data_IF_729407900148
#
_entry.id   IF_729407900148
#
_cell.length_a   1.000
_cell.length_b   1.000
_cell.length_c   1.000
_cell.angle_alpha   90.00
_cell.angle_beta   90.00
_cell.angle_gamma   90.00
#
_symmetry.space_group_name_H-M   'P 1'
#
loop_
_entity.id
_entity.type
_entity.pdbx_description
1 polymer ?
#
# COMPACT_ATOMS: atom_id res chain seq x y z
N UNK A 1 13.03 20.66 1.94
CA UNK A 1 13.33 21.23 0.96
C UNK A 1 14.75 20.86 -0.23
N UNK A 2 14.99 20.80 -1.30
CA UNK A 2 16.49 20.18 -1.20
C UNK A 2 16.39 21.07 -3.06
N UNK A 3 17.82 21.93 -2.94
CA UNK A 3 18.15 22.17 -4.18
C UNK A 3 19.32 21.63 -5.10
N UNK A 4 19.08 21.35 -6.62
CA UNK A 4 20.00 20.97 -6.80
C UNK A 4 20.66 22.03 -8.29
N UNK A 5 21.87 21.81 -8.44
CA UNK A 5 22.15 22.39 -9.25
C UNK A 5 23.11 21.10 -10.48
N UNK A 6 22.26 21.59 -11.93
CA UNK A 6 23.34 20.47 -12.44
C UNK A 6 23.87 21.03 -13.94
N UNK A 7 24.95 21.04 -13.92
CA UNK A 7 25.73 21.61 -15.10
C UNK A 7 26.26 20.61 -16.36
N UNK A 8 26.04 19.54 -15.85
CA UNK A 8 26.66 18.36 -16.54
C UNK A 8 25.31 16.84 -16.99
N UNK A 9 25.35 16.74 -17.77
CA UNK A 9 24.79 15.20 -17.94
C UNK A 9 24.76 14.24 -17.27
N UNK A 10 26.14 14.41 -16.72
CA UNK A 10 26.95 13.57 -15.71
C UNK A 10 26.11 13.66 -14.42
N UNK A 11 25.66 14.99 -13.88
CA UNK A 11 25.00 15.41 -12.74
C UNK A 11 23.77 14.69 -12.38
N UNK A 12 23.11 13.41 -13.60
CA UNK A 12 22.18 12.90 -13.30
C UNK A 12 21.85 12.08 -12.82
N UNK A 13 23.36 11.80 -11.87
CA UNK A 13 23.54 10.47 -10.83
C UNK A 13 23.34 10.92 -9.37
N UNK A 14 23.43 12.69 -9.49
CA UNK A 14 22.84 13.27 -8.27
C UNK A 14 21.84 12.88 -8.08
N UNK A 15 20.58 13.32 -9.08
CA UNK A 15 19.51 12.71 -8.66
C UNK A 15 18.87 11.66 -8.25
N UNK A 16 19.97 10.40 -8.53
CA UNK A 16 20.09 9.30 -7.79
C UNK A 16 20.17 8.99 -6.57
N UNK A 17 21.33 9.56 -6.40
CA UNK A 17 21.95 10.08 -4.77
C UNK A 17 20.29 10.61 -3.89
N UNK A 18 20.23 11.48 -4.68
CA UNK A 18 18.88 12.78 -4.39
C UNK A 18 17.80 11.26 -3.45
N UNK A 19 17.12 10.75 -4.24
CA UNK A 19 16.10 9.96 -4.28
C UNK A 19 16.47 8.59 -2.99
N UNK A 20 17.61 8.14 -3.47
CA UNK A 20 18.29 7.55 -1.98
C UNK A 20 18.18 8.16 -0.71
N UNK A 21 18.83 9.80 -0.80
CA UNK A 21 18.88 10.21 0.37
C UNK A 21 17.63 10.40 1.13
N UNK A 22 16.53 10.71 0.06
CA UNK A 22 15.26 11.31 0.47
C UNK A 22 14.14 10.05 0.54
N UNK A 23 14.91 8.55 0.65
CA UNK A 23 13.74 7.66 0.91
C UNK A 23 12.60 7.95 1.49
N UNK A 24 12.06 7.35 0.84
CA UNK A 24 10.45 7.67 0.37
C UNK A 24 9.81 9.03 0.87
N UNK A 25 10.89 10.15 1.18
CA UNK A 25 9.74 11.26 1.08
C UNK A 25 9.01 12.20 -0.39
N UNK A 26 8.28 11.12 -0.74
CA UNK A 26 7.66 11.64 -2.12
C UNK A 26 7.22 13.27 -2.14
N UNK A 27 7.17 13.38 -1.01
CA UNK A 27 6.33 14.78 -0.68
C UNK A 27 7.38 16.35 -0.13
N UNK A 28 8.51 15.64 -0.36
CA UNK A 28 10.00 16.52 -0.64
C UNK A 28 9.86 17.73 -1.36
N UNK A 29 9.94 18.89 -1.36
CA UNK A 29 9.93 19.81 -2.42
C UNK A 29 11.34 19.89 -2.88
N UNK A 30 11.90 19.86 -4.14
CA UNK A 30 13.00 20.09 -5.06
C UNK A 30 12.84 20.94 -6.15
N UNK A 31 13.66 21.75 -5.86
CA UNK A 31 14.56 22.60 -6.86
C UNK A 31 15.59 22.33 -7.90
N UNK A 32 15.59 22.03 -8.88
CA UNK A 32 16.53 21.21 -9.66
C UNK A 32 16.71 22.71 -10.92
N UNK A 33 18.46 23.38 -10.71
CA UNK A 33 18.14 24.60 -11.79
C UNK A 33 19.18 23.50 -13.38
N UNK A 34 18.93 24.29 -13.76
CA UNK A 34 19.39 23.04 -15.44
C UNK A 34 20.42 24.13 -15.90
N UNK A 35 22.20 24.12 -15.74
CA UNK A 35 22.81 24.91 -16.64
C UNK A 35 22.89 24.36 -18.09
N UNK A 36 22.25 23.10 -18.70
CA UNK A 36 22.10 22.68 -19.73
C UNK A 36 20.71 22.76 -20.20
N UNK A 37 20.40 22.75 -21.73
CA UNK A 37 19.51 22.68 -22.41
C UNK A 37 19.16 21.46 -22.90
N UNK A 38 17.90 20.47 -21.85
CA UNK A 38 18.26 19.59 -21.97
C UNK A 38 16.61 18.97 -22.49
N UNK A 39 16.31 18.17 -23.11
CA UNK A 39 15.00 17.69 -24.37
C UNK A 39 14.89 16.44 -23.92
N UNK A 40 15.14 15.49 -22.83
CA UNK A 40 14.77 14.33 -22.09
C UNK A 40 14.81 14.81 -20.35
N UNK A 41 13.99 16.45 -20.48
CA UNK A 41 13.31 16.48 -18.82
C UNK A 41 12.38 15.92 -18.59
N UNK A 42 11.43 15.10 -19.10
CA UNK A 42 10.51 14.74 -18.61
C UNK A 42 10.28 12.99 -18.11
N UNK A 43 11.15 12.06 -18.85
CA UNK A 43 11.48 11.01 -19.22
C UNK A 43 12.27 10.89 -17.84
N UNK A 44 13.01 11.74 -17.15
CA UNK A 44 14.17 11.84 -15.96
C UNK A 44 13.09 11.88 -14.94
N UNK A 45 12.00 12.51 -14.58
CA UNK A 45 11.41 12.69 -13.82
C UNK A 45 10.40 11.92 -13.22
N UNK A 46 9.92 10.85 -14.31
CA UNK A 46 9.26 9.33 -14.27
C UNK A 46 9.84 8.85 -13.48
N UNK A 47 11.20 8.62 -13.79
CA UNK A 47 11.60 7.76 -13.32
C UNK A 47 12.24 7.73 -11.65
N UNK A 48 12.48 9.47 -11.39
CA UNK A 48 12.22 9.25 -10.02
C UNK A 48 11.27 9.89 -8.85
N UNK A 49 10.36 9.56 -9.45
CA UNK A 49 8.71 9.11 -8.62
C UNK A 49 8.53 10.44 -7.63
N UNK A 50 9.23 11.20 -7.94
CA UNK A 50 9.04 12.81 -7.01
C UNK A 50 7.86 13.64 -7.54
N UNK A 51 6.57 14.16 -6.25
CA UNK A 51 5.79 14.73 -6.63
C UNK A 51 5.89 16.39 -6.60
N UNK A 52 6.92 16.67 -6.27
CA UNK A 52 7.29 18.40 -6.18
C UNK A 52 8.33 18.97 -6.82
N UNK A 53 9.05 19.07 -7.80
CA UNK A 53 9.68 19.44 -8.55
C UNK A 53 9.29 20.52 -9.09
N UNK A 54 10.47 21.45 -8.89
CA UNK A 54 10.37 22.98 -9.67
C UNK A 54 11.66 22.65 -10.62
N UNK A 55 11.69 22.88 -11.52
CA UNK A 55 13.08 23.17 -13.29
C UNK A 55 13.47 24.83 -13.37
N UNK A 56 13.93 25.26 -12.90
CA UNK A 56 14.97 26.29 -13.39
C UNK A 56 15.89 26.13 -14.45
N UNK A 57 15.32 26.32 -15.97
CA UNK A 57 16.17 26.46 -17.25
C UNK A 57 17.48 27.21 -16.77
N UNK A 58 18.78 27.37 -18.04
CA UNK A 58 18.99 28.67 -18.00
C UNK A 58 18.69 30.12 -18.42
N UNK A 59 17.82 29.66 -19.38
CA UNK A 59 16.71 30.43 -19.24
C UNK A 59 16.49 31.65 -18.82
N UNK A 60 16.34 31.10 -17.22
CA UNK A 60 15.66 31.70 -16.31
C UNK A 60 14.24 31.03 -16.38
N UNK A 61 13.61 30.04 -17.45
CA UNK A 61 12.19 30.14 -17.32
C UNK A 61 12.12 29.28 -15.81
N UNK A 62 11.03 28.85 -15.58
CA UNK A 62 10.69 28.40 -14.46
C UNK A 62 9.49 27.11 -14.69
N UNK A 63 9.61 26.02 -14.63
CA UNK A 63 8.55 24.38 -15.10
C UNK A 63 8.18 24.17 -13.75
N UNK A 64 7.27 24.08 -13.51
CA UNK A 64 6.48 23.27 -12.46
C UNK A 64 6.14 21.80 -13.37
N UNK A 65 6.30 20.47 -12.29
CA UNK A 65 5.98 19.36 -12.49
C UNK A 65 4.63 18.83 -11.92
N UNK A 66 4.08 18.00 -12.61
CA UNK A 66 2.69 17.41 -12.69
C UNK A 66 2.71 15.64 -12.74
N UNK A 67 2.48 15.49 -12.01
CA UNK A 67 3.33 13.90 -12.18
C UNK A 67 1.80 13.08 -12.58
N UNK A 68 0.64 13.94 -12.38
CA UNK A 68 -0.69 12.74 -12.68
C UNK A 68 -1.35 13.83 -13.76
N UNK A 69 -2.39 13.01 -14.53
CA UNK A 69 -2.06 11.53 -15.00
C UNK A 69 -1.38 10.66 -15.29
N UNK A 70 -0.62 11.69 -16.53
CA UNK A 70 0.50 11.73 -17.31
C UNK A 70 1.96 12.77 -16.46
N UNK A 71 2.93 12.23 -16.34
CA UNK A 71 3.94 13.31 -16.02
C UNK A 71 4.33 14.33 -17.14
N UNK A 72 4.19 15.74 -16.71
CA UNK A 72 4.41 17.05 -17.61
C UNK A 72 4.94 17.58 -17.41
N UNK A 73 5.69 18.75 -17.76
CA UNK A 73 6.14 19.99 -17.14
C UNK A 73 5.76 21.35 -17.71
N UNK A 74 4.66 21.75 -16.78
CA UNK A 74 4.01 23.23 -17.21
C UNK A 74 5.02 24.75 -16.69
N UNK A 75 5.30 25.65 -18.02
CA UNK A 75 5.48 27.05 -17.86
C UNK A 75 5.33 27.52 -16.66
N UNK A 76 5.97 28.14 -15.72
CA UNK A 76 5.53 29.44 -14.81
C UNK A 76 5.38 30.98 -15.09
N UNK A 77 4.75 31.24 -15.73
CA UNK A 77 4.43 32.50 -16.21
C UNK A 77 5.14 33.83 -15.04
N UNK A 78 4.55 33.17 -13.89
CA UNK A 78 4.38 34.42 -12.79
C UNK A 78 4.47 33.50 -11.12
N UNK A 79 6.11 33.44 -11.41
CA UNK A 79 6.00 32.93 -9.95
C UNK A 79 5.55 33.77 -8.44
N UNK A 80 6.05 34.47 -8.90
CA UNK A 80 5.62 35.58 -7.43
C UNK A 80 4.14 35.84 -7.44
N UNK A 81 3.39 35.60 -8.32
CA UNK A 81 2.03 35.30 -8.41
C UNK A 81 0.84 34.53 -7.06
N UNK A 82 -0.27 34.85 -6.35
CA UNK A 82 -0.96 34.14 -5.85
C UNK A 82 -1.21 32.38 -5.94
N UNK A 83 -0.68 32.10 -7.07
CA UNK A 83 -0.59 30.66 -7.64
C UNK A 83 0.36 29.73 -6.49
N UNK A 84 0.61 29.11 -6.08
CA UNK A 84 1.56 28.01 -5.18
C UNK A 84 2.36 27.38 -6.72
N UNK A 85 3.68 27.25 -6.14
CA UNK A 85 4.82 27.01 -7.15
C UNK A 85 4.61 25.76 -6.65
N UNK A 86 4.75 24.92 -5.95
CA UNK A 86 4.40 23.89 -5.70
C UNK A 86 2.76 22.88 -5.60
N UNK A 87 2.25 22.30 -6.41
CA UNK A 87 1.11 21.92 -6.32
C UNK A 87 0.61 21.05 -5.46
N UNK A 88 -1.06 21.21 -4.62
CA UNK A 88 -0.90 20.34 -3.36
C UNK A 88 -2.08 18.86 -4.49
N UNK A 89 -0.87 18.07 -4.55
CA UNK A 89 -1.22 16.69 -5.62
C UNK A 89 -1.90 16.26 -4.66
N UNK A 90 -2.04 15.50 -3.84
CA UNK A 90 -2.49 14.44 -2.66
C UNK A 90 -4.18 14.63 -2.51
N UNK A 91 -4.69 15.59 -3.21
CA UNK A 91 -5.87 15.37 -2.67
C UNK A 91 -6.94 14.71 -4.10
N UNK A 92 -6.01 14.95 -5.34
CA UNK A 92 -6.40 14.57 -6.61
C UNK A 92 -5.34 13.76 -7.38
N UNK A 93 -5.74 12.86 -7.91
CA UNK A 93 -4.50 12.01 -8.71
C UNK A 93 -4.81 12.05 -10.29
N UNK A 94 -6.05 12.41 -10.52
CA UNK A 94 -6.82 12.80 -11.86
C UNK A 94 -7.07 11.70 -13.01
N UNK A 95 -7.14 10.67 -12.39
CA UNK A 95 -7.83 9.41 -12.59
C UNK A 95 -6.25 8.46 -13.20
N UNK A 96 -5.59 9.13 -12.26
CA UNK A 96 -4.53 7.64 -12.40
C UNK A 96 -4.94 6.26 -12.03
N UNK A 97 -4.69 5.55 -13.21
CA UNK A 97 -4.77 4.17 -13.14
C UNK A 97 -3.38 3.87 -12.14
N UNK A 98 -4.13 3.06 -11.31
CA UNK A 98 -3.05 2.19 -10.44
C UNK A 98 -3.52 0.24 -10.20
N UNK A 99 -2.89 0.24 -10.79
CA UNK A 99 -2.24 -1.30 -10.64
C UNK A 99 -2.34 -1.79 -8.99
N UNK A 100 -3.46 -2.49 -8.86
CA UNK A 100 -3.73 -3.29 -7.92
C UNK A 100 -3.81 -4.69 -7.18
N UNK A 101 -3.39 -5.46 -6.46
CA UNK A 101 -3.45 -6.95 -5.93
C UNK A 101 -4.10 -7.30 -4.63
N UNK A 102 -4.67 -8.12 -4.74
CA UNK A 102 -5.95 -8.33 -2.98
C UNK A 102 -5.20 -9.70 -3.00
N UNK A 103 -5.32 -9.70 -1.84
CA UNK A 103 -4.44 -11.06 -1.11
C UNK A 103 -5.93 -11.42 -0.29
N UNK A 104 -6.69 -12.40 -1.27
CA UNK A 104 -8.25 -12.97 -0.40
C UNK A 104 -8.36 -13.89 0.59
N UNK A 105 -8.31 -12.90 1.83
CA UNK A 105 -8.16 -13.33 3.24
C UNK A 105 -9.18 -12.62 4.17
N UNK A 106 -10.37 -13.74 4.49
CA UNK A 106 -11.68 -13.09 5.21
C UNK A 106 -11.19 -12.56 6.60
N UNK A 107 -11.30 -11.62 7.39
CA UNK A 107 -12.69 -10.67 6.55
C UNK A 107 -11.78 -9.41 6.20
N UNK A 108 -11.05 -9.34 5.49
CA UNK A 108 -9.58 -8.12 4.98
C UNK A 108 -10.44 -8.24 3.36
N UNK A 109 -10.33 -9.27 2.89
CA UNK A 109 -10.34 -8.45 1.42
C UNK A 109 -11.38 -10.62 1.02
N UNK A 110 -12.73 -10.24 0.57
CA UNK A 110 -12.98 -11.94 -0.34
C UNK A 110 -14.09 -11.01 -1.14
N UNK A 111 -14.59 -12.46 -1.59
CA UNK A 111 -15.90 -12.43 -2.68
C UNK A 111 -17.13 -12.83 -1.80
N UNK A 112 -18.28 -12.02 -1.88
CA UNK A 112 -19.75 -12.50 -1.50
C UNK A 112 -19.99 -12.86 -2.77
N UNK A 113 -20.71 -13.81 -2.98
CA UNK A 113 -22.37 -13.94 -3.78
C UNK A 113 -23.35 -13.56 -2.88
N UNK A 114 -24.30 -12.23 -3.67
CA UNK A 114 -25.36 -12.12 -3.34
C UNK A 114 -26.68 -12.96 -3.54
N UNK A 115 -27.17 -13.67 -2.54
CA UNK A 115 -28.19 -14.71 -2.88
C UNK A 115 -29.53 -14.10 -2.84
N UNK A 116 -29.69 -13.19 -3.54
CA UNK A 116 -31.11 -12.43 -4.20
C UNK A 116 -30.78 -12.43 -5.53
N UNK A 117 -29.33 -11.87 -6.02
CA UNK A 117 -29.25 -11.82 -7.43
C UNK A 117 -28.18 -12.72 -7.71
N UNK A 118 -27.23 -13.53 -7.24
CA UNK A 118 -26.44 -14.79 -7.24
C UNK A 118 -25.15 -13.63 -8.36
N UNK A 119 -25.04 -12.34 -7.86
CA UNK A 119 -24.12 -11.67 -8.90
C UNK A 119 -22.41 -11.67 -7.36
N UNK A 120 -21.77 -11.84 -8.13
CA UNK A 120 -20.18 -11.86 -7.06
C UNK A 120 -20.03 -10.79 -6.94
N UNK A 121 -19.78 -10.12 -6.08
CA UNK A 121 -19.03 -8.65 -4.93
C UNK A 121 -18.37 -9.01 -4.44
N UNK A 122 -16.79 -8.05 -4.74
CA UNK A 122 -15.45 -7.87 -4.18
C UNK A 122 -16.01 -7.32 -2.83
N UNK A 123 -15.41 -7.73 -1.57
CA UNK A 123 -15.92 -6.75 -0.30
C UNK A 123 -14.73 -7.20 0.70
N UNK A 124 -15.47 -6.94 1.92
CA UNK A 124 -14.06 -6.95 2.97
C UNK A 124 -13.55 -5.48 3.62
N UNK A 125 -13.11 -5.83 4.89
CA UNK A 125 -12.54 -4.31 5.64
C UNK A 125 -11.31 -3.30 4.24
N UNK A 126 -10.19 -3.96 4.20
CA UNK A 126 -9.20 -3.67 3.28
C UNK A 126 -9.48 -3.25 2.33
N UNK A 127 -10.40 -3.89 1.61
CA UNK A 127 -10.67 -4.15 0.33
C UNK A 127 -11.65 -2.44 0.26
N UNK A 128 -12.72 -2.20 1.00
CA UNK A 128 -13.70 -1.33 1.18
C UNK A 128 -12.63 -0.05 1.13
N UNK A 129 -11.64 0.11 2.19
CA UNK A 129 -11.07 1.31 2.47
C UNK A 129 -10.06 1.77 1.55
N UNK A 130 -9.55 0.81 0.78
CA UNK A 130 -8.41 1.13 -0.73
C UNK A 130 -9.49 1.59 -2.05
N UNK A 131 -10.45 1.09 -1.72
CA UNK A 131 -11.65 1.57 -3.00
C UNK A 131 -12.29 3.11 -2.52
N UNK A 132 -12.60 3.18 -1.32
CA UNK A 132 -13.09 4.71 -1.05
C UNK A 132 -11.78 5.67 -0.81
N UNK A 133 -10.60 5.10 -0.64
CA UNK A 133 -9.07 6.01 -0.68
C UNK A 133 -9.21 6.77 -2.50
N UNK A 134 -9.23 5.54 -3.34
CA UNK A 134 -8.99 5.77 -4.75
C UNK A 134 -10.45 6.57 -5.12
N UNK A 135 -11.51 6.41 -4.60
CA UNK A 135 -12.40 7.24 -4.78
C UNK A 135 -12.55 8.77 -4.78
N UNK A 136 -11.64 9.07 -3.29
CA UNK A 136 -11.35 10.18 -2.54
C UNK A 136 -10.48 10.82 -3.27
N UNK A 137 -9.73 10.33 -3.39
CA UNK A 137 -8.57 10.93 -4.89
C UNK A 137 -8.88 10.96 -6.10
N UNK A 138 -9.87 10.17 -6.65
CA UNK A 138 -9.67 10.67 -8.15
C UNK A 138 -8.79 9.32 -8.69
N UNK A 139 -8.74 7.98 -8.39
CA UNK A 139 -7.14 7.22 -8.87
C UNK A 139 -8.80 6.14 -9.09
N UNK A 140 -7.88 5.50 -10.36
CA UNK A 140 -8.84 4.67 -11.01
C UNK A 140 -8.01 2.90 -11.03
N UNK A 141 -8.74 2.26 -9.64
CA UNK A 141 -7.89 0.63 -9.55
C UNK A 141 -8.50 0.08 -10.75
N UNK A 142 -7.30 -0.76 -10.72
CA UNK A 142 -6.89 -1.90 -11.93
C UNK A 142 -6.46 -3.46 -11.00
N UNK A 143 -7.74 -3.72 -10.89
CA UNK A 143 -7.24 -4.97 -9.97
C UNK A 143 -6.46 -6.04 -11.42
N UNK A 144 -5.19 -6.76 -10.91
CA UNK A 144 -4.52 -7.34 -11.80
C UNK A 144 -4.62 -8.90 -11.40
N UNK A 145 -5.89 -9.51 -11.26
CA UNK A 145 -6.04 -11.32 -11.00
C UNK A 145 -7.05 -11.35 -11.58
N UNK A 146 -6.98 -12.50 -12.18
CA UNK A 146 -7.87 -13.55 -12.53
C UNK A 146 -8.43 -14.57 -11.54
N UNK A 147 -9.34 -14.92 -10.86
CA UNK A 147 -9.58 -15.15 -9.54
C UNK A 147 -9.09 -16.74 -9.04
N UNK A 148 -8.20 -17.43 -9.88
CA UNK A 148 -7.41 -18.61 -9.64
C UNK A 148 -5.85 -19.15 -9.02
N UNK A 149 -5.82 -18.22 -8.92
CA UNK A 149 -4.49 -18.35 -8.13
C UNK A 149 -4.21 -17.87 -6.56
N UNK A 150 -4.38 -18.40 -5.11
CA UNK A 150 -4.35 -17.60 -3.88
C UNK A 150 -2.63 -17.08 -4.35
N UNK A 151 -2.49 -16.52 -4.24
CA UNK A 151 -1.82 -15.35 -4.26
C UNK A 151 -1.00 -15.23 -2.72
N UNK A 152 0.19 -15.36 -2.62
CA UNK A 152 0.83 -14.99 -1.06
C UNK A 152 1.14 -13.57 -0.75
N UNK A 153 0.47 -13.27 0.61
CA UNK A 153 0.91 -12.11 0.90
C UNK A 153 2.22 -11.31 0.45
N UNK A 154 3.50 -12.27 1.00
CA UNK A 154 4.85 -12.00 0.04
C UNK A 154 5.29 -11.83 -0.72
N UNK A 155 4.20 -11.94 -1.71
CA UNK A 155 4.15 -11.91 -3.01
C UNK A 155 3.89 -10.80 -3.90
N UNK A 156 2.89 -10.41 -2.86
CA UNK A 156 1.87 -9.09 -3.53
C UNK A 156 2.91 -7.87 -2.87
N UNK A 157 3.78 -8.08 -1.90
CA UNK A 157 4.58 -7.28 -1.05
C UNK A 157 5.70 -7.25 -2.23
N UNK A 158 6.30 -8.00 -2.65
CA UNK A 158 7.48 -8.05 -3.43
C UNK A 158 7.71 -7.40 -5.02
N UNK A 159 6.29 -8.06 -5.40
CA UNK A 159 6.00 -7.09 -6.86
C UNK A 159 5.51 -5.73 -6.74
N UNK A 160 4.94 -5.04 -5.31
CA UNK A 160 4.64 -3.73 -4.68
C UNK A 160 6.27 -3.17 -4.86
N UNK A 161 7.21 -4.04 -3.75
CA UNK A 161 8.65 -3.10 -4.17
C UNK A 161 9.28 -3.22 -5.11
N UNK A 162 9.16 -4.12 -6.30
CA UNK A 162 9.63 -4.19 -7.66
C UNK A 162 9.05 -2.93 -8.47
N UNK A 163 7.80 -2.15 -8.11
CA UNK A 163 6.88 -1.45 -8.31
C UNK A 163 6.09 -2.34 -9.73
N UNK A 164 5.43 -3.23 -9.86
CA UNK A 164 4.75 -3.69 -10.82
C UNK A 164 3.51 -3.77 -9.94
N UNK A 165 3.13 -3.40 -8.86
CA UNK A 165 1.94 -2.77 -8.41
C UNK A 165 2.14 -1.58 -7.60
N UNK A 166 0.99 -0.99 -7.88
CA UNK A 166 1.12 0.58 -7.52
C UNK A 166 0.65 0.43 -5.94
N UNK A 167 -0.60 -0.20 -6.37
CA UNK A 167 -1.44 -0.26 -4.78
C UNK A 167 -1.43 -1.70 -4.25
N UNK A 168 -0.70 -2.30 -3.34
CA UNK A 168 -1.36 -3.64 -2.78
C UNK A 168 -2.43 -3.17 -1.13
N UNK A 169 -3.49 -4.22 -2.05
CA UNK A 169 -4.80 -4.69 -0.99
C UNK A 169 -4.14 -5.68 -0.08
N UNK A 170 -3.72 -5.33 0.88
CA UNK A 170 -3.11 -6.99 2.25
C UNK A 170 -3.12 -6.19 3.43
N UNK A 171 -3.37 -6.82 4.44
CA UNK A 171 -3.60 -6.61 5.91
C UNK A 171 -2.70 -7.05 6.46
N UNK A 172 -1.37 -6.77 6.43
CA UNK A 172 0.04 -6.56 7.30
C UNK A 172 -0.71 -6.34 9.08
N UNK A 173 -0.09 -6.79 9.69
CA UNK A 173 0.45 -6.19 11.33
C UNK A 173 1.76 -5.77 11.09
N UNK A 174 1.47 -4.94 11.71
CA UNK A 174 2.91 -3.76 11.85
C UNK A 174 4.23 -4.46 12.08
N UNK A 175 5.06 -5.15 11.55
CA UNK A 175 6.18 -5.97 11.15
C UNK A 175 6.66 -5.43 9.71
N UNK A 176 6.81 -4.34 9.65
CA UNK A 176 7.73 -3.77 7.94
C UNK A 176 8.97 -4.31 8.93
N UNK A 177 9.74 -5.46 8.72
CA UNK A 177 11.07 -6.07 8.55
C UNK A 177 11.90 -5.57 7.39
N UNK A 178 11.41 -5.26 6.34
CA UNK A 178 11.64 -4.92 5.24
C UNK A 178 12.34 -3.64 5.11
N UNK A 179 13.87 -3.14 4.87
CA UNK A 179 14.59 -2.50 4.73
C UNK A 179 13.91 -1.38 3.86
N UNK A 180 14.16 -1.64 2.88
CA UNK A 180 13.57 -0.78 1.81
C UNK A 180 11.87 -1.33 1.79
N UNK A 181 11.61 -1.53 2.35
CA UNK A 181 9.55 -0.89 2.08
C UNK A 181 9.46 0.09 2.48
N UNK A 182 8.30 0.96 1.28
CA UNK A 182 8.30 2.78 2.46
C UNK A 182 7.81 2.33 3.42
N UNK A 183 7.97 2.82 4.39
CA UNK A 183 7.94 3.26 5.84
C UNK A 183 6.20 2.90 5.53
N UNK A 184 5.34 2.31 6.02
CA UNK A 184 3.78 2.64 6.09
C UNK A 184 3.65 3.73 7.62
N UNK A 185 2.80 4.77 7.05
CA UNK A 185 2.54 5.33 8.48
C UNK A 185 1.38 4.99 8.60
N UNK A 186 1.23 4.28 9.93
CA UNK A 186 0.35 2.95 10.37
C UNK A 186 -0.73 4.54 10.48
N UNK A 187 -1.68 4.14 9.11
CA UNK A 187 -3.11 5.20 9.72
C UNK A 187 -4.45 4.30 10.28
N UNK A 188 -4.38 2.90 10.25
CA UNK A 188 -4.93 2.42 11.08
C UNK A 188 -4.21 0.96 11.88
N UNK A 189 -3.66 1.63 13.20
CA UNK A 189 -3.39 1.10 14.05
C UNK A 189 -3.81 0.44 15.36
N UNK A 190 -4.84 -0.51 15.20
CA UNK A 190 -5.70 -1.21 16.20
C UNK A 190 -6.09 -3.16 15.87
N UNK A 191 -4.57 -3.84 16.32
CA UNK A 191 -4.22 -4.69 16.50
C UNK A 191 -4.20 -4.99 18.19
N UNK A 192 -5.61 -5.57 18.75
CA UNK A 192 -4.91 -6.15 19.50
C UNK A 192 -4.70 -7.61 19.95
N UNK A 193 -3.85 -7.61 20.55
CA UNK A 193 -4.03 -9.41 20.75
C UNK A 193 -4.38 -9.95 21.47
N UNK A 194 -5.04 -10.79 21.17
CA UNK A 194 -6.20 -11.93 21.79
C UNK A 194 -5.78 -13.15 22.02
N UNK A 195 -6.40 -13.92 22.53
CA UNK A 195 -5.98 -15.47 22.69
C UNK A 195 -7.20 -15.32 22.68
N UNK A 196 -7.32 -16.64 21.51
CA UNK A 196 -8.69 -17.06 21.42
C UNK A 196 -8.47 -18.61 21.94
N UNK A 197 -9.14 -18.79 22.70
CA UNK A 197 -8.92 -20.42 23.36
C UNK A 197 -10.68 -21.08 23.17
N UNK A 198 -10.78 -22.32 22.29
CA UNK A 198 -11.59 -22.97 22.08
C UNK A 198 -12.75 -23.50 23.49
N UNK A 199 -13.78 -23.03 23.82
CA UNK A 199 -14.75 -22.92 24.11
C UNK A 199 -14.62 -24.58 24.78
N UNK A 200 -14.36 -24.66 25.87
CA UNK A 200 -14.55 -26.41 26.78
C UNK A 200 -15.95 -26.67 26.73
N UNK A 201 -16.02 -27.61 26.06
CA UNK A 201 -17.81 -28.51 26.27
C UNK A 201 -17.53 -28.41 27.86
N UNK A 202 -19.06 -27.81 28.21
CA UNK A 202 -19.58 -27.80 29.34
C UNK A 202 -19.64 -29.66 30.12
N UNK A 203 -18.65 -30.03 30.67
CA UNK A 203 -18.74 -31.20 31.02
C UNK A 203 -19.91 -31.20 31.97
N UNK A 204 -20.79 -32.49 31.66
CA UNK A 204 -21.84 -33.20 32.79
C UNK A 204 -21.25 -33.19 34.11
N UNK A 205 -22.13 -33.52 34.93
CA UNK A 205 -21.85 -34.09 36.10
C UNK A 205 -21.13 -35.24 36.37
N UNK A 206 -21.60 -36.23 35.48
CA UNK A 206 -20.80 -37.95 35.44
C UNK A 206 -19.59 -37.60 34.80
N UNK A 207 -19.43 -36.85 33.73
CA UNK A 207 -17.90 -36.61 32.88
C UNK A 207 -16.65 -36.01 33.80
N UNK A 208 -17.45 -35.22 34.87
CA UNK A 208 -16.55 -34.37 35.92
C UNK A 208 -15.57 -35.47 36.51
N UNK A 209 -16.27 -36.63 37.13
CA UNK A 209 -16.14 -37.56 38.44
C UNK A 209 -15.66 -38.62 37.56
N UNK A 210 -15.61 -39.18 36.15
CA UNK A 210 -15.16 -39.77 35.33
C UNK A 210 -13.00 -39.35 34.86
N UNK A 211 -13.66 -37.95 34.61
CA UNK A 211 -12.17 -37.59 34.73
C UNK A 211 -11.51 -37.44 35.74
N UNK A 212 -11.77 -37.23 37.24
CA UNK A 212 -11.11 -37.39 38.46
C UNK A 212 -10.23 -38.34 38.56
N UNK A 213 -11.57 -39.47 38.08
CA UNK A 213 -11.04 -40.78 38.20
C UNK A 213 -9.74 -41.28 37.30
N UNK A 214 -9.55 -40.94 35.87
CA UNK A 214 -8.79 -40.73 34.92
C UNK A 214 -7.49 -40.51 35.49
N UNK A 215 -7.60 -38.98 36.04
CA UNK A 215 -6.07 -38.30 36.51
C UNK A 215 -5.81 -38.72 37.47
N UNK A 216 -6.55 -39.79 38.13
CA UNK A 216 -5.99 -40.59 39.93
C UNK A 216 -5.64 -42.32 39.41
N UNK A 217 -5.69 -42.54 37.66
CA UNK A 217 -4.95 -43.97 37.35
C UNK A 217 -4.77 -43.61 36.05
N UNK A 218 -3.84 -43.35 35.41
CA UNK A 218 -3.50 -43.09 34.07
C UNK A 218 -3.47 -44.09 32.84
N UNK A 219 -3.78 -45.82 33.74
CA UNK A 219 -3.73 -46.76 32.56
C UNK A 219 -4.60 -47.00 31.86
N UNK A 220 -5.50 -46.25 32.06
CA UNK A 220 -7.03 -46.60 31.12
C UNK A 220 -7.48 -45.36 30.58
N UNK A 221 -7.11 -45.10 29.52
CA UNK A 221 -7.66 -44.32 28.24
C UNK A 221 -8.13 -44.79 26.97
N UNK A 222 -9.77 -44.93 27.33
CA UNK A 222 -10.29 -44.89 25.58
C UNK A 222 -10.15 -44.09 24.93
N UNK A 223 -9.86 -43.74 23.84
CA UNK A 223 -9.78 -43.00 22.86
C UNK A 223 -11.17 -42.66 22.47
N UNK A 224 -11.61 -41.10 22.72
CA UNK A 224 -12.44 -40.15 22.58
C UNK A 224 -12.10 -39.43 21.22
N UNK A 225 -12.56 -39.88 20.00
CA UNK A 225 -12.40 -38.24 19.06
C UNK A 225 -13.35 -37.50 19.50
N UNK A 226 -12.88 -36.22 19.70
CA UNK A 226 -13.81 -34.86 20.15
C UNK A 226 -13.65 -34.26 18.87
N UNK A 227 -14.64 -34.31 18.49
CA UNK A 227 -15.25 -33.19 16.80
C UNK A 227 -14.94 -31.98 17.48
N UNK A 228 -14.16 -30.82 17.34
CA UNK A 228 -14.16 -29.10 17.34
C UNK A 228 -14.74 -28.71 16.28
N UNK A 229 -16.07 -28.07 17.14
CA UNK A 229 -16.89 -27.40 16.03
C UNK A 229 -16.31 -25.52 16.23
N UNK A 230 -15.72 -24.92 15.59
CA UNK A 230 -15.61 -23.44 15.41
C UNK A 230 -16.91 -22.61 15.17
N UNK A 231 -17.66 -22.13 16.08
CA UNK A 231 -18.27 -21.14 15.78
C UNK A 231 -18.27 -19.44 16.10
N UNK A 232 -17.91 -19.12 15.54
CA UNK A 232 -17.72 -17.37 15.25
C UNK A 232 -19.41 -16.58 15.22
N UNK A 233 -19.68 -16.09 16.36
CA UNK A 233 -20.22 -14.99 16.57
C UNK A 233 -20.23 -12.93 16.05
#
# INVERSE_FOLDING_TARGET
MALLYMNSEKDILLLSSLVANLDHMREARIVIWLGLESTEKQKQADVLKFLNILLIERTLQLLRFFPFPQPKFERLDKPLGKSNIFPVLWHNYMGKIALTLDHLVEPLSFYWTDPSTNVKRHTGYIYKLITNFAEQHNITLLLDSPPSEEMSQMEIIERTLRGEIDLAITGQTINSRHSSGSRIHCFLGMASMSIVVPCGQEMSAYERTMSDRIRRNPRRIPLLQTVLSLRVL
#
